data_IF_881063842712
#
_entry.id   IF_881063842712
#
_cell.length_a   1.000
_cell.length_b   1.000
_cell.length_c   1.000
_cell.angle_alpha   90.00
_cell.angle_beta   90.00
_cell.angle_gamma   90.00
#
_symmetry.space_group_name_H-M   'P 1'
#
loop_
_entity.id
_entity.type
_entity.pdbx_description
1 polymer ?
#
# COMPACT_ATOMS: atom_id res chain seq x y z
N UNK A 1 -32.73 -26.19 -8.38
CA UNK A 1 -31.13 -26.26 -8.15
C UNK A 1 -30.91 -25.22 -8.15
N UNK A 2 -29.95 -24.91 -6.94
CA UNK A 2 -29.14 -23.80 -6.54
C UNK A 2 -27.94 -23.55 -6.66
N UNK A 3 -28.06 -22.46 -7.52
CA UNK A 3 -26.52 -22.03 -8.41
C UNK A 3 -25.54 -21.57 -7.27
N UNK A 4 -25.26 -21.64 -6.49
CA UNK A 4 -23.93 -21.18 -5.50
C UNK A 4 -23.21 -20.92 -6.67
N UNK A 5 -23.22 -19.42 -6.81
CA UNK A 5 -21.86 -18.29 -7.72
C UNK A 5 -20.35 -18.57 -6.27
N UNK A 6 -20.15 -19.53 -6.54
CA UNK A 6 -18.34 -19.55 -6.26
C UNK A 6 -17.87 -18.16 -6.57
N UNK A 7 -17.47 -17.08 -5.65
CA UNK A 7 -17.14 -15.86 -5.68
C UNK A 7 -15.67 -15.91 -6.18
N UNK A 8 -15.49 -16.29 -7.53
CA UNK A 8 -13.92 -16.03 -8.09
C UNK A 8 -13.02 -14.79 -7.16
N UNK A 9 -12.09 -15.60 -6.51
CA UNK A 9 -11.30 -15.57 -5.81
C UNK A 9 -10.06 -14.27 -6.48
N UNK A 10 -9.95 -14.23 -8.00
CA UNK A 10 -9.19 -13.82 -8.50
C UNK A 10 -9.02 -11.73 -8.77
N UNK A 11 -10.30 -11.43 -7.98
CA UNK A 11 -10.15 -9.93 -7.85
C UNK A 11 -9.09 -9.50 -6.64
N UNK A 12 -8.65 -9.86 -6.42
CA UNK A 12 -7.07 -9.69 -5.30
C UNK A 12 -5.41 -9.33 -6.43
N UNK A 13 -5.78 -9.32 -7.24
CA UNK A 13 -4.55 -8.70 -8.17
C UNK A 13 -3.51 -7.68 -7.12
N UNK A 14 -4.14 -7.30 -5.94
CA UNK A 14 -3.28 -6.51 -5.17
C UNK A 14 -1.78 -7.12 -5.20
N UNK A 15 -0.63 -6.42 -5.91
CA UNK A 15 0.81 -6.64 -6.24
C UNK A 15 1.32 -6.23 -5.12
N UNK A 16 1.12 -6.63 -3.24
CA UNK A 16 1.64 -5.71 -2.23
C UNK A 16 3.21 -5.20 -2.97
N UNK A 17 3.27 -4.21 -2.64
CA UNK A 17 4.66 -3.69 -3.34
C UNK A 17 5.63 -3.53 -1.98
N UNK A 18 5.54 -3.99 -0.61
CA UNK A 18 5.52 -4.49 0.54
C UNK A 18 6.38 -5.85 1.03
N UNK A 19 7.29 -6.63 0.42
CA UNK A 19 7.18 -7.74 0.27
C UNK A 19 8.24 -8.23 1.44
N UNK A 20 8.20 -7.71 2.20
CA UNK A 20 8.43 -7.94 3.66
C UNK A 20 7.23 -9.21 4.61
N UNK A 21 7.85 -10.12 5.47
CA UNK A 21 7.03 -11.20 6.08
C UNK A 21 6.19 -9.77 7.48
N UNK A 22 6.36 -9.20 7.41
CA UNK A 22 5.70 -7.81 8.60
C UNK A 22 5.34 -7.14 7.67
N UNK A 23 5.22 -6.80 6.61
CA UNK A 23 4.52 -5.90 5.61
C UNK A 23 3.12 -5.53 6.07
N UNK A 24 2.18 -4.57 6.16
CA UNK A 24 0.72 -4.88 6.38
C UNK A 24 0.04 -3.96 4.89
N UNK A 25 -0.76 -4.37 4.31
CA UNK A 25 -1.12 -3.53 3.01
C UNK A 25 -2.13 -2.72 3.49
N UNK A 26 -2.58 -2.25 4.82
CA UNK A 26 -3.03 -1.53 5.36
C UNK A 26 -2.95 -0.20 5.86
N UNK A 27 -1.57 -0.64 5.95
CA UNK A 27 -0.68 0.36 6.75
C UNK A 27 0.88 0.71 5.75
N UNK A 28 0.53 0.38 4.49
CA UNK A 28 1.26 0.33 3.16
C UNK A 28 1.91 1.68 3.45
N UNK A 29 1.00 3.20 3.34
CA UNK A 29 1.36 4.57 3.43
C UNK A 29 2.72 4.60 4.39
N UNK A 30 2.87 3.97 5.50
CA UNK A 30 3.94 4.03 6.51
C UNK A 30 4.97 3.07 6.59
N UNK A 31 4.75 2.26 5.49
CA UNK A 31 6.03 1.14 5.46
C UNK A 31 7.15 2.00 4.11
N UNK A 32 8.17 1.56 4.05
CA UNK A 32 9.13 1.79 3.16
C UNK A 32 9.34 0.39 2.45
N UNK A 33 9.24 0.48 1.43
CA UNK A 33 9.66 -0.80 0.15
C UNK A 33 10.99 -1.16 0.13
N UNK A 34 12.13 -0.58 0.14
CA UNK A 34 13.30 -0.59 0.19
C UNK A 34 13.70 0.13 -1.24
N UNK A 35 12.96 -0.04 -1.98
CA UNK A 35 13.25 1.60 -3.13
C UNK A 35 13.56 2.88 -2.97
N UNK A 36 12.63 2.99 -1.79
CA UNK A 36 12.20 4.19 -0.89
C UNK A 36 12.94 4.48 0.62
N UNK A 37 14.10 5.27 0.73
CA UNK A 37 14.34 5.36 2.01
C UNK A 37 13.35 5.88 2.66
N UNK A 38 12.41 7.13 2.53
CA UNK A 38 11.48 7.48 2.95
C UNK A 38 9.78 7.05 2.86
N UNK A 39 8.90 7.31 4.05
CA UNK A 39 7.51 6.92 3.32
C UNK A 39 6.78 7.98 2.76
N UNK A 40 5.71 7.48 2.11
CA UNK A 40 4.87 8.29 1.63
C UNK A 40 4.79 9.76 2.19
N UNK A 41 4.04 9.95 3.21
CA UNK A 41 3.24 10.43 4.54
C UNK A 41 4.68 11.49 4.69
N UNK A 42 5.75 11.28 4.75
CA UNK A 42 7.11 12.46 4.98
C UNK A 42 7.22 12.98 3.71
N UNK A 43 7.46 12.29 2.72
CA UNK A 43 7.42 13.12 1.19
C UNK A 43 6.32 14.00 0.83
N UNK A 44 5.25 13.96 1.26
CA UNK A 44 4.07 14.98 1.15
C UNK A 44 4.29 15.60 2.19
N UNK A 45 4.54 15.14 3.36
CA UNK A 45 5.34 16.56 4.59
C UNK A 45 6.32 17.58 3.36
N UNK A 46 7.35 17.05 3.89
CA UNK A 46 8.92 17.66 3.10
C UNK A 46 7.91 18.80 1.80
N UNK A 47 7.16 18.31 1.03
CA UNK A 47 6.76 18.92 0.18
C UNK A 47 5.49 20.19 0.68
N UNK A 48 4.96 19.69 1.45
CA UNK A 48 4.10 20.83 2.40
C UNK A 48 4.60 22.03 3.03
N UNK A 49 5.69 21.70 3.77
CA UNK A 49 6.49 22.54 4.42
C UNK A 49 7.54 23.31 3.37
N UNK A 50 7.85 23.18 2.47
CA UNK A 50 8.59 23.45 0.85
C UNK A 50 7.72 24.68 0.84
N UNK A 51 6.10 24.80 0.45
CA UNK A 51 5.23 25.11 0.33
C UNK A 51 4.23 26.40 0.95
N UNK A 52 4.97 26.18 2.47
CA UNK A 52 4.52 27.08 3.36
C UNK A 52 5.42 27.97 3.76
N UNK A 53 6.55 28.15 3.82
CA UNK A 53 8.18 28.68 4.09
C UNK A 53 8.03 29.29 2.36
#
# INVERSE_FOLDING_TARGET
MNRHSRKKFYNNLYSNPFQQPWANPKHAHSQVNGETQQTVDLMILERQTRKQS
#
